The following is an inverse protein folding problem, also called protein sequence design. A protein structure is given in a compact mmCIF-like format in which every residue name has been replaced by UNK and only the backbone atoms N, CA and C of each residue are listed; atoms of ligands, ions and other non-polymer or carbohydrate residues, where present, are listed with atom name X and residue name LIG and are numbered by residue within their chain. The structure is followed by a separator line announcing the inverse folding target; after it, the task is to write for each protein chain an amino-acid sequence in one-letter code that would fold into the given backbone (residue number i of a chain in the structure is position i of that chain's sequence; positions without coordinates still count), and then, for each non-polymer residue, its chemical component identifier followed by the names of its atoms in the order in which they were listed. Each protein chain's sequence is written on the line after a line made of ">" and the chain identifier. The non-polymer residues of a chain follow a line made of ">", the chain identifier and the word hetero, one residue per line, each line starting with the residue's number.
data_IF_086850838058
#
_entry.id   IF_086850838058
#
_cell.length_a   1.000
_cell.length_b   1.000
_cell.length_c   1.000
_cell.angle_alpha   90.00
_cell.angle_beta   90.00
_cell.angle_gamma   90.00
#
_symmetry.space_group_name_H-M   'P 1'
#
loop_
_entity.id
_entity.type
_entity.pdbx_description
1 polymer ?
#
# COMPACT_ATOMS: atom_id res chain seq x y z
N UNK A 1 6.68 14.03 -22.26
CA UNK A 1 6.35 13.36 -21.22
C UNK A 1 5.78 13.90 -20.41
N UNK A 2 4.83 14.27 -19.64
CA UNK A 2 4.15 14.47 -18.25
C UNK A 2 4.14 13.11 -17.22
N UNK A 3 4.94 12.78 -16.61
CA UNK A 3 4.87 11.78 -15.74
C UNK A 3 3.27 12.39 -14.83
N UNK A 4 2.07 11.82 -14.65
CA UNK A 4 1.13 12.27 -14.02
C UNK A 4 1.38 12.17 -12.81
N UNK A 5 1.69 13.34 -12.25
CA UNK A 5 2.22 13.89 -10.88
C UNK A 5 0.71 13.56 -10.10
N UNK A 6 0.63 12.30 -9.59
CA UNK A 6 -0.22 11.75 -8.12
C UNK A 6 -0.64 13.33 -7.94
N UNK A 7 -1.67 13.52 -7.90
CA UNK A 7 -2.25 14.91 -7.08
C UNK A 7 -2.35 14.72 -5.26
N UNK A 8 -1.41 14.60 -5.13
CA UNK A 8 -1.84 14.47 -3.31
C UNK A 8 -1.87 13.39 -2.63
N UNK A 9 -3.00 13.41 -1.73
CA UNK A 9 -3.31 12.45 -1.28
C UNK A 9 -5.52 13.27 -1.04
N UNK A 10 -5.59 13.45 -2.00
CA UNK A 10 -7.31 14.27 -2.61
C UNK A 10 -8.30 12.89 -3.16
N UNK A 11 -7.90 11.52 -3.13
CA UNK A 11 -8.34 10.81 -3.42
C UNK A 11 -8.86 10.54 -5.38
N UNK A 12 -7.93 11.09 -5.60
CA UNK A 12 -8.14 10.89 -7.48
C UNK A 12 -8.06 9.69 -7.72
N UNK A 13 -7.62 8.80 -7.34
CA UNK A 13 -7.59 7.18 -7.55
C UNK A 13 -8.69 5.97 -7.40
N UNK A 14 -9.63 7.03 -6.75
CA UNK A 14 -10.55 6.43 -6.57
C UNK A 14 -11.81 6.59 -7.42
N UNK A 15 -11.65 7.78 -8.44
CA UNK A 15 -12.42 8.36 -9.54
C UNK A 15 -12.81 6.63 -10.62
N UNK A 16 -13.46 6.55 -11.25
CA UNK A 16 -13.63 5.62 -12.73
C UNK A 16 -13.08 6.36 -13.75
N UNK A 17 -12.77 5.63 -15.00
CA UNK A 17 -12.60 6.24 -16.07
C UNK A 17 -14.38 6.59 -16.67
N UNK A 18 -14.47 7.78 -17.50
CA UNK A 18 -15.70 8.40 -17.64
C UNK A 18 -15.71 8.68 -19.60
N UNK A 19 -16.66 8.68 -20.64
CA UNK A 19 -16.02 9.14 -21.66
C UNK A 19 -14.99 9.72 -22.37
N UNK A 20 -15.34 11.09 -21.01
CA UNK A 20 -14.13 12.15 -21.10
C UNK A 20 -12.94 12.36 -20.51
N UNK A 21 -12.57 10.85 -19.59
CA UNK A 21 -11.35 11.03 -18.92
C UNK A 21 -10.90 9.75 -18.98
N UNK A 22 -9.85 9.45 -18.03
CA UNK A 22 -8.91 8.41 -17.79
C UNK A 22 -8.12 8.69 -16.21
N UNK A 23 -9.26 7.86 -15.89
CA UNK A 23 -8.74 7.75 -14.17
C UNK A 23 -7.57 6.97 -14.40
N UNK A 24 -6.89 7.78 -12.93
CA UNK A 24 -5.38 6.92 -12.40
C UNK A 24 -5.66 5.76 -11.87
N UNK A 25 -6.74 4.97 -12.03
CA UNK A 25 -6.99 3.78 -11.97
C UNK A 25 -6.62 2.79 -12.55
N UNK A 26 -6.53 3.18 -13.84
CA UNK A 26 -6.11 2.72 -14.99
C UNK A 26 -4.56 2.58 -15.12
N UNK A 27 -3.97 3.38 -14.90
CA UNK A 27 -2.65 3.51 -15.10
C UNK A 27 -2.13 2.14 -14.64
N UNK A 28 -1.00 2.13 -15.10
CA UNK A 28 -0.08 0.73 -15.30
C UNK A 28 0.59 0.65 -13.93
N UNK A 29 0.83 1.23 -12.94
CA UNK A 29 1.01 1.08 -11.51
C UNK A 29 0.05 0.74 -10.61
N UNK A 30 -0.88 0.98 -11.01
CA UNK A 30 -2.72 1.09 -10.04
C UNK A 30 -3.33 -0.30 -10.63
N UNK A 31 -3.09 -0.94 -11.64
CA UNK A 31 -3.73 -2.01 -12.28
C UNK A 31 -3.63 -3.25 -11.48
N UNK A 32 -2.93 -3.51 -10.29
CA UNK A 32 -2.63 -4.08 -9.02
C UNK A 32 -3.57 -3.64 -7.84
N UNK A 33 -3.75 -2.41 -7.73
CA UNK A 33 -4.67 -2.38 -6.49
C UNK A 33 -5.90 -2.81 -6.71
N UNK A 34 -6.76 -2.83 -5.47
CA UNK A 34 -7.80 -3.85 -4.72
C UNK A 34 -8.25 -2.79 -3.72
N UNK A 35 -9.45 -3.38 -3.41
CA UNK A 35 -9.84 -2.67 -1.92
C UNK A 35 -11.08 -1.81 -2.29
N UNK A 36 -11.06 -1.14 -3.86
CA UNK A 36 -11.95 0.12 -4.29
C UNK A 36 -13.60 -0.49 -3.72
N UNK A 37 -14.15 -1.79 -3.50
CA UNK A 37 -15.12 -2.10 -2.98
C UNK A 37 -15.28 -2.28 -1.32
N UNK A 38 -14.40 -2.28 -0.57
CA UNK A 38 -14.92 -2.23 0.67
C UNK A 38 -15.21 -1.48 1.59
N UNK A 39 -16.46 -1.45 2.41
CA UNK A 39 -17.20 -0.56 3.11
C UNK A 39 -16.24 -0.21 4.24
N UNK A 40 -15.86 0.72 5.13
CA UNK A 40 -15.03 1.05 6.35
C UNK A 40 -16.61 1.49 6.90
N UNK A 41 -16.38 0.41 8.12
CA UNK A 41 -17.55 1.08 9.09
C UNK A 41 -16.61 1.24 10.42
N UNK A 42 -16.42 2.58 10.79
CA UNK A 42 -15.58 2.47 12.02
C UNK A 42 -16.55 1.96 13.43
N UNK A 43 -15.49 1.58 13.93
CA UNK A 43 -15.87 1.09 15.35
C UNK A 43 -15.53 2.32 16.82
N UNK A 44 -16.76 2.56 17.62
CA UNK A 44 -15.61 3.73 18.60
C UNK A 44 -14.94 2.84 19.39
N UNK A 45 -13.62 3.56 19.38
CA UNK A 45 -12.56 3.27 20.12
C UNK A 45 -12.77 2.42 21.83
N UNK A 46 -12.15 1.33 21.48
CA UNK A 46 -12.20 0.93 23.01
C UNK A 46 -11.33 0.51 23.50
N UNK A 47 -10.99 1.08 25.23
CA UNK A 47 -10.08 1.18 25.53
C UNK A 47 -9.40 -0.06 25.86
N UNK A 48 -7.82 0.45 25.63
CA UNK A 48 -6.65 -0.63 25.42
C UNK A 48 -6.62 -1.19 23.83
N UNK A 49 -6.98 -0.96 23.35
CA UNK A 49 -6.93 -1.50 22.17
C UNK A 49 -6.78 -0.45 20.70
N UNK A 50 -5.44 -0.85 19.99
CA UNK A 50 -5.48 -0.09 18.61
C UNK A 50 -6.57 -0.03 18.16
N UNK A 51 -6.54 1.07 17.30
CA UNK A 51 -7.83 1.00 16.27
C UNK A 51 -7.72 0.37 15.41
N UNK A 52 -8.51 -0.88 15.47
CA UNK A 52 -8.79 -1.86 14.38
C UNK A 52 -9.59 -1.49 13.58
N UNK A 53 -9.77 -1.16 12.49
CA UNK A 53 -9.92 -1.01 10.69
C UNK A 53 -10.98 -2.60 10.85
N UNK A 54 -12.29 -2.88 10.56
CA UNK A 54 -12.72 -3.81 10.73
C UNK A 54 -13.49 -3.84 8.99
N UNK A 55 -12.69 -4.60 8.43
CA UNK A 55 -13.44 -4.35 6.76
C UNK A 55 -14.37 -5.12 6.57
N UNK A 56 -15.52 -4.50 6.07
CA UNK A 56 -16.28 -5.55 5.73
C UNK A 56 -16.38 -5.44 4.30
N UNK A 57 -16.11 -6.90 3.90
CA UNK A 57 -16.23 -7.42 2.33
C UNK A 57 -17.73 -7.52 1.82
N UNK A 58 -18.48 -6.36 1.09
CA UNK A 58 -19.31 -6.94 0.30
C UNK A 58 -19.16 -8.29 -0.08
N UNK A 59 -19.87 -9.31 -0.57
CA UNK A 59 -19.24 -10.34 -1.26
C UNK A 59 -19.64 -10.39 -2.90
N UNK A 60 -18.63 -9.62 -3.30
CA UNK A 60 -17.64 -10.22 -4.92
C UNK A 60 -17.10 -10.82 -4.87
N UNK A 61 -16.76 -12.24 -4.77
CA UNK A 61 -16.11 -12.98 -5.21
C UNK A 61 -15.56 -12.71 -6.92
N UNK A 62 -14.94 -11.70 -6.94
CA UNK A 62 -13.95 -11.99 -8.58
C UNK A 62 -12.84 -12.63 -8.10
N UNK A 63 -12.08 -13.27 -8.70
CA UNK A 63 -10.89 -14.06 -8.42
C UNK A 63 -10.30 -12.76 -8.10
N UNK A 64 -9.56 -12.52 -7.33
CA UNK A 64 -8.38 -11.70 -7.30
C UNK A 64 -7.26 -11.55 -7.93
N UNK A 65 -6.83 -11.15 -8.90
CA UNK A 65 -5.61 -11.12 -9.32
C UNK A 65 -4.87 -9.98 -9.27
N UNK A 66 -3.92 -10.06 -7.67
CA UNK A 66 -3.45 -9.50 -6.90
C UNK A 66 -1.81 -9.48 -7.79
N UNK A 67 -1.48 -8.12 -7.50
CA UNK A 67 0.21 -7.28 -8.16
C UNK A 67 1.04 -8.90 -8.45
N UNK A 68 0.48 -8.51 -10.14
CA UNK A 68 2.26 -8.72 -10.88
C UNK A 68 3.18 -8.49 -10.77
N UNK A 69 3.70 -9.61 -8.68
CA UNK A 69 4.89 -9.31 -8.80
C UNK A 69 5.89 -10.54 -9.37
N UNK A 70 6.27 -9.68 -10.68
CA UNK A 70 7.22 -10.57 -11.68
C UNK A 70 7.85 -11.12 -10.89
N UNK A 71 7.91 -12.36 -10.79
CA UNK A 71 8.98 -12.90 -10.26
C UNK A 71 10.58 -12.98 -10.39
N UNK A 72 11.22 -12.16 -10.23
CA UNK A 72 12.58 -11.98 -10.79
C UNK A 72 13.58 -13.03 -9.68
N UNK A 73 13.33 -12.87 -8.87
CA UNK A 73 14.17 -14.13 -7.64
C UNK A 73 13.73 -15.34 -7.87
N UNK A 74 15.28 -16.48 -7.88
CA UNK A 74 14.87 -17.20 -8.03
C UNK A 74 14.60 -18.35 -6.42
N UNK A 75 13.26 -18.07 -6.07
CA UNK A 75 12.75 -18.46 -5.14
C UNK A 75 11.99 -19.34 -5.56
N UNK A 76 11.77 -20.81 -4.59
CA UNK A 76 11.08 -21.56 -4.87
C UNK A 76 10.35 -21.70 -5.18
N UNK A 77 8.88 -20.83 -4.75
CA UNK A 77 7.58 -20.63 -4.96
C UNK A 77 7.34 -20.11 -6.59
N UNK A 78 8.24 -19.51 -7.08
CA UNK A 78 8.28 -19.10 -8.47
C UNK A 78 8.76 -20.35 -9.79
N UNK A 79 7.74 -21.35 -9.71
CA UNK A 79 8.69 -22.23 -10.55
C UNK A 79 8.05 -22.11 -12.18
N UNK A 80 7.24 -20.70 -12.60
CA UNK A 80 6.70 -20.44 -13.95
C UNK A 80 7.69 -19.02 -14.00
N UNK A 81 8.81 -18.78 -14.64
CA UNK A 81 8.60 -17.51 -15.29
C UNK A 81 7.50 -17.10 -16.42
N UNK A 82 7.01 -15.62 -15.73
CA UNK A 82 5.14 -15.65 -16.08
C UNK A 82 4.70 -15.87 -15.67
N UNK A 83 4.46 -16.32 -14.21
CA UNK A 83 3.12 -16.73 -13.38
C UNK A 83 2.80 -15.37 -12.76
N UNK A 84 1.62 -14.71 -13.34
CA UNK A 84 1.33 -13.44 -13.10
C UNK A 84 0.25 -13.55 -11.65
N UNK A 85 -0.16 -15.12 -11.23
CA UNK A 85 -1.32 -15.56 -9.97
C UNK A 85 -1.33 -15.83 -9.21
N UNK A 86 0.07 -16.11 -8.78
CA UNK A 86 1.47 -16.37 -7.85
C UNK A 86 1.56 -15.41 -7.14
N UNK A 87 0.61 -15.41 -5.58
CA UNK A 87 0.98 -14.56 -4.63
C UNK A 87 2.43 -15.10 -3.70
N UNK A 88 3.31 -14.41 -3.59
CA UNK A 88 3.84 -14.44 -2.50
C UNK A 88 4.06 -13.59 -1.10
N UNK A 89 4.18 -14.08 0.24
CA UNK A 89 3.60 -12.97 1.02
C UNK A 89 5.43 -12.19 1.39
N UNK A 90 5.31 -10.75 1.76
CA UNK A 90 6.21 -10.07 1.26
C UNK A 90 7.43 -9.80 2.71
N UNK A 91 6.26 -10.26 4.00
CA UNK A 91 6.64 -10.57 5.43
C UNK A 91 6.31 -12.13 5.90
N UNK A 92 7.22 -13.38 5.18
CA UNK A 92 6.51 -14.24 5.68
C UNK A 92 6.44 -14.95 6.58
N UNK A 93 5.22 -15.44 7.41
CA UNK A 93 5.25 -16.16 8.47
C UNK A 93 4.34 -14.60 9.66
N UNK A 94 5.04 -13.19 8.97
CA UNK A 94 4.18 -12.29 9.78
C UNK A 94 3.01 -11.47 8.97
N UNK A 95 3.24 -11.76 7.73
CA UNK A 95 2.20 -11.01 6.29
C UNK A 95 0.89 -10.34 7.00
N UNK A 96 -0.16 -10.90 8.16
CA UNK A 96 -0.91 -10.04 8.36
C UNK A 96 -0.86 -9.42 9.97
N UNK A 97 0.24 -9.30 10.43
CA UNK A 97 0.51 -8.37 11.41
C UNK A 97 1.50 -7.24 11.17
N UNK A 98 1.52 -6.18 12.00
CA UNK A 98 2.40 -4.55 11.54
C UNK A 98 3.38 -5.05 13.02
N UNK A 99 4.29 -5.26 12.29
CA UNK A 99 5.65 -5.43 13.40
C UNK A 99 7.19 -5.22 12.89
N UNK A 100 8.12 -5.22 13.45
CA UNK A 100 9.56 -5.76 13.05
C UNK A 100 10.15 -6.63 11.87
N UNK A 101 8.70 -8.15 11.67
CA UNK A 101 9.50 -9.12 11.13
C UNK A 101 9.95 -8.51 9.63
N UNK A 102 9.44 -7.63 9.24
CA UNK A 102 9.92 -7.77 7.51
C UNK A 102 11.52 -7.02 7.76
N UNK A 103 11.57 -6.11 8.63
CA UNK A 103 12.76 -5.50 8.55
C UNK A 103 14.25 -7.07 9.53
N UNK A 104 13.44 -8.28 9.90
CA UNK A 104 14.55 -9.11 10.52
C UNK A 104 14.66 -9.54 9.20
N UNK A 105 13.57 -10.12 8.05
CA UNK A 105 14.27 -10.78 7.01
C UNK A 105 14.98 -10.31 5.77
N UNK A 106 14.43 -8.66 6.07
CA UNK A 106 15.49 -7.47 4.98
C UNK A 106 17.32 -7.91 5.10
N UNK A 107 17.07 -7.39 7.08
CA UNK A 107 18.74 -7.73 7.44
C UNK A 107 19.57 -9.08 6.73
N UNK A 108 18.31 -10.19 6.21
CA UNK A 108 18.89 -11.14 6.32
C UNK A 108 18.90 -11.72 4.64
N UNK A 109 19.16 -10.49 3.57
CA UNK A 109 18.84 -10.01 2.44
C UNK A 109 17.72 -10.80 1.78
N UNK A 110 16.61 -11.35 2.53
CA UNK A 110 15.81 -12.33 1.91
C UNK A 110 14.34 -11.03 1.61
N UNK A 111 14.58 -9.70 1.50
CA UNK A 111 13.68 -9.45 1.22
C UNK A 111 13.02 -9.27 -0.24
N UNK A 112 11.60 -9.43 -0.64
CA UNK A 112 10.99 -9.64 -1.64
C UNK A 112 11.50 -8.90 -3.15
N UNK A 113 11.46 -7.35 -2.90
CA UNK A 113 11.86 -6.26 -4.00
C UNK A 113 12.72 -5.71 -3.60
N UNK A 114 13.32 -5.24 -5.11
CA UNK A 114 14.62 -4.87 -5.35
C UNK A 114 14.95 -3.55 -4.85
N UNK A 115 13.73 -2.53 -4.92
CA UNK A 115 13.84 -1.39 -4.23
C UNK A 115 14.11 -1.49 -2.30
N UNK A 116 13.89 -2.77 -2.13
CA UNK A 116 14.42 -3.11 -0.07
C UNK A 116 15.31 -3.59 -0.41
N UNK A 117 16.02 -4.17 -0.95
CA UNK A 117 17.17 -4.58 -1.31
C UNK A 117 18.16 -3.10 -1.22
N UNK A 118 17.87 -2.29 -1.65
CA UNK A 118 18.47 -1.00 -2.02
C UNK A 118 18.33 -0.16 -0.50
N UNK A 119 17.80 -0.35 0.57
CA UNK A 119 17.88 0.04 1.86
C UNK A 119 19.36 -0.12 2.82
N UNK A 120 20.13 -1.57 2.33
CA UNK A 120 20.73 -2.38 2.82
C UNK A 120 22.15 -1.50 1.91
N UNK A 121 22.06 -1.12 0.73
CA UNK A 121 23.41 -0.77 0.02
C UNK A 121 23.96 0.40 0.62
N UNK A 122 22.98 1.31 1.05
CA UNK A 122 23.79 2.68 1.46
C UNK A 122 23.86 2.91 3.30
N UNK A 123 25.16 3.35 3.73
CA UNK A 123 25.01 2.96 5.63
C UNK A 123 23.92 4.09 6.03
N UNK A 124 23.62 4.71 5.59
CA UNK A 124 22.24 5.72 6.27
C UNK A 124 21.13 5.08 6.31
N UNK A 125 20.40 4.74 5.41
CA UNK A 125 19.35 3.57 5.71
C UNK A 125 19.58 2.58 6.10
N UNK A 126 20.71 1.84 5.91
CA UNK A 126 20.87 0.51 6.69
C UNK A 126 21.09 0.58 7.97
N UNK A 127 21.64 1.97 8.94
CA UNK A 127 21.07 2.29 10.15
C UNK A 127 20.07 2.36 10.57
N UNK A 128 19.17 2.68 9.67
CA UNK A 128 17.89 3.39 10.35
C UNK A 128 17.20 1.75 9.90
N UNK A 129 17.20 0.80 9.31
CA UNK A 129 16.91 -0.58 9.21
C UNK A 129 17.34 -1.42 10.36
N UNK A 130 18.42 -1.08 10.84
CA UNK A 130 18.79 -1.61 11.97
C UNK A 130 18.43 -1.20 13.36
N UNK A 131 17.39 0.18 13.21
CA UNK A 131 17.18 0.92 14.44
C UNK A 131 15.73 0.50 14.28
N UNK A 132 14.98 0.11 13.53
CA UNK A 132 13.64 -0.33 12.94
C UNK A 132 13.47 -1.81 13.57
N UNK A 133 14.71 -2.61 13.99
CA UNK A 133 14.62 -4.10 14.65
C UNK A 133 14.36 -3.51 15.81
N UNK A 134 13.75 -2.70 16.06
CA UNK A 134 13.41 -2.35 18.14
C UNK A 134 12.15 -2.07 17.45
N UNK A 135 11.09 -2.82 18.72
CA UNK A 135 9.73 -2.71 18.18
C UNK A 135 9.09 -1.12 18.91
N UNK A 136 10.11 -0.62 19.82
CA UNK A 136 9.39 0.63 20.47
C UNK A 136 9.61 1.78 19.27
N UNK A 137 10.77 1.68 19.00
CA UNK A 137 11.44 2.41 17.67
C UNK A 137 10.73 2.28 16.68
N UNK A 138 9.86 1.05 16.43
CA UNK A 138 9.50 0.43 14.47
C UNK A 138 7.92 1.45 14.93
N UNK A 139 7.36 1.69 16.00
CA UNK A 139 5.78 1.89 16.39
C UNK A 139 5.53 3.41 16.08
N UNK A 140 7.08 3.85 16.98
CA UNK A 140 7.45 5.04 16.75
C UNK A 140 7.60 6.12 15.60
N UNK A 141 8.39 5.70 15.23
CA UNK A 141 9.07 5.42 13.32
C UNK A 141 8.17 5.56 12.75
N UNK A 142 8.05 4.74 12.36
CA UNK A 142 6.35 3.98 10.95
C UNK A 142 5.47 5.24 10.74
N UNK A 143 4.72 5.96 12.29
CA UNK A 143 3.61 6.80 12.14
C UNK A 143 3.97 8.22 11.06
N UNK A 144 5.71 8.44 11.42
CA UNK A 144 6.13 9.87 11.11
C UNK A 144 5.86 10.02 9.50
N UNK A 145 6.48 9.18 8.50
CA UNK A 145 6.38 9.12 7.15
C UNK A 145 5.04 9.01 6.48
N UNK A 146 3.85 8.15 7.17
CA UNK A 146 2.76 8.39 6.93
C UNK A 146 1.70 9.45 6.94
N UNK A 147 2.11 10.50 8.27
CA UNK A 147 1.72 11.56 8.82
C UNK A 147 2.30 12.68 7.93
N UNK A 148 3.40 12.22 7.36
CA UNK A 148 3.92 13.59 6.19
C UNK A 148 3.22 13.27 5.30
N UNK A 149 3.16 11.91 4.11
CA UNK A 149 2.61 11.48 3.60
C UNK A 149 1.39 11.89 2.79
N UNK A 150 0.20 11.57 4.27
CA UNK A 150 -0.89 11.87 4.21
C UNK A 150 -1.34 13.56 4.20
N UNK A 151 -0.36 14.63 4.05
CA UNK A 151 -0.24 16.14 3.98
C UNK A 151 0.28 16.37 3.06
N UNK A 152 0.48 15.66 2.36
CA UNK A 152 0.66 15.89 0.79
C UNK A 152 -0.94 16.28 -0.28
N UNK A 153 -0.40 17.38 -1.08
CA UNK A 153 -1.38 18.08 -1.61
C UNK A 153 -2.68 17.90 -1.22
N UNK A 154 -3.38 18.05 0.25
CA UNK A 154 -4.59 17.88 0.77
C UNK A 154 -5.36 19.34 0.25
N UNK A 155 -6.28 19.01 -0.34
CA UNK A 155 -7.61 19.71 -0.90
C UNK A 155 -8.11 20.14 0.56
N UNK A 156 -8.34 21.67 0.72
CA UNK A 156 -9.04 22.61 1.63
C UNK A 156 -9.53 23.69 1.37
N UNK A 157 -10.58 24.10 2.33
CA UNK A 157 -11.27 25.04 1.99
C UNK A 157 -12.49 24.98 0.91
N UNK A 158 -12.53 25.58 -0.18
CA UNK A 158 -13.04 25.54 -1.51
C UNK A 158 -12.63 24.81 -2.60
N UNK A 159 -11.26 24.23 -1.77
CA UNK A 159 -10.65 23.05 -3.24
C UNK A 159 -10.84 22.36 -3.05
N UNK A 160 -11.98 21.95 -4.42
CA UNK A 160 -12.48 20.49 -4.55
C UNK A 160 -13.87 20.19 -3.97
N UNK A 161 -13.74 18.95 -3.73
CA UNK A 161 -15.76 18.74 -3.17
C UNK A 161 -15.59 17.47 -2.18
N UNK A 162 -17.03 17.23 -1.39
CA UNK A 162 -17.07 16.22 -0.16
C UNK A 162 -18.12 15.03 -1.58
N UNK A 163 -17.19 14.33 -1.93
CA UNK A 163 -18.15 13.31 -2.73
C UNK A 163 -18.89 12.67 -1.92
N UNK A 164 -20.40 12.19 -2.95
CA UNK A 164 -21.90 11.22 -1.70
C UNK A 164 -20.90 10.20 -2.25
N UNK A 165 -20.44 9.96 -3.50
CA UNK A 165 -20.16 8.08 -3.80
C UNK A 165 -18.45 8.52 -4.74
N UNK A 166 -17.67 8.06 -4.05
CA UNK A 166 -15.93 7.43 -4.30
C UNK A 166 -15.53 7.30 -5.36
N UNK A 167 -16.31 7.00 -6.46
CA UNK A 167 -15.67 6.94 -7.72
C UNK A 167 -16.30 7.63 -8.74
N UNK A 168 -17.19 8.91 -8.34
CA UNK A 168 -17.82 9.59 -9.45
C UNK A 168 -17.89 11.17 -8.40
N UNK A 169 -17.24 11.68 -9.89
CA UNK A 169 -17.47 13.14 -9.13
C UNK A 169 -18.74 13.96 -8.97
N UNK A 170 -19.33 14.80 -8.27
CA UNK A 170 -20.57 14.98 -8.72
C UNK A 170 -21.33 15.79 -9.21
N UNK A 171 -22.61 15.66 -9.79
CA UNK A 171 -23.22 16.86 -10.98
C UNK A 171 -24.00 17.22 -10.12
#
# INVERSE_FOLDING_TARGET
>A
MAASSGQGCDASVLVNSTANNTAEKDAIPNLSLAGFDTHVQERPPQPGQQPALQLHRKRRRRPFPEPNIRCFLKKPKCKILNDAATTVEIDPGSSRNFDTAYFAILKQREGLFQSDAALLTNRTPNKIVGELLNSNVFFRQSAQPMKRMGAIGVLHGTSGEIRKKCSVINS
#
